data_IF_450527471361
#
_entry.id   IF_450527471361
#
_cell.length_a   1.000
_cell.length_b   1.000
_cell.length_c   1.000
_cell.angle_alpha   90.00
_cell.angle_beta   90.00
_cell.angle_gamma   90.00
#
_symmetry.space_group_name_H-M   'P 1'
#
loop_
_entity.id
_entity.type
_entity.pdbx_description
1 polymer ?
#
# COMPACT_ATOMS: atom_id res chain seq x y z
N UNK A 1 -6.73 13.92 10.52
CA UNK A 1 -5.36 14.59 10.15
C UNK A 1 -5.94 15.93 10.56
N UNK A 2 -5.58 16.90 11.35
CA UNK A 2 -6.17 18.38 11.03
C UNK A 2 -5.05 18.99 10.77
N UNK A 3 -5.19 19.95 9.82
CA UNK A 3 -4.91 21.39 9.35
C UNK A 3 -3.33 21.65 9.86
N UNK A 4 -3.27 21.90 11.46
CA UNK A 4 -2.23 22.31 12.16
C UNK A 4 -1.39 20.55 12.51
N UNK A 5 -2.00 19.48 12.20
CA UNK A 5 -0.97 18.34 12.58
C UNK A 5 -0.07 18.23 11.19
N UNK A 6 -1.01 18.41 9.97
CA UNK A 6 -0.65 18.31 8.54
C UNK A 6 0.79 19.06 8.33
N UNK A 7 0.37 20.88 8.62
CA UNK A 7 1.46 21.93 8.61
C UNK A 7 2.29 20.97 9.83
N UNK A 8 2.68 20.83 10.85
CA UNK A 8 3.60 19.93 11.69
C UNK A 8 4.31 19.23 11.12
N UNK A 9 3.40 18.47 10.46
CA UNK A 9 4.33 17.10 9.87
C UNK A 9 5.39 17.36 8.45
N UNK A 10 4.35 18.43 7.46
CA UNK A 10 5.13 18.35 6.59
C UNK A 10 6.14 19.73 6.76
N UNK A 11 6.73 20.39 7.35
CA UNK A 11 7.87 20.96 8.33
C UNK A 11 8.71 20.55 8.48
N UNK A 12 8.50 19.44 9.21
CA UNK A 12 9.43 18.30 9.98
C UNK A 12 10.08 17.93 8.91
N UNK A 13 9.24 17.39 8.30
CA UNK A 13 10.00 16.74 6.94
C UNK A 13 10.80 17.44 5.95
N UNK A 14 9.94 18.71 5.91
CA UNK A 14 10.59 19.97 4.90
C UNK A 14 12.29 20.35 5.30
N UNK A 15 12.32 20.69 6.62
CA UNK A 15 13.06 20.61 7.65
C UNK A 15 14.26 19.62 8.24
N UNK A 16 14.13 18.81 8.07
CA UNK A 16 14.74 17.30 8.05
C UNK A 16 15.68 17.04 6.61
N UNK A 17 14.65 17.27 5.95
CA UNK A 17 15.39 17.39 4.03
C UNK A 17 16.58 17.96 4.02
N UNK A 18 16.51 18.93 4.96
CA UNK A 18 17.53 20.24 4.91
C UNK A 18 18.61 20.37 5.89
N UNK A 19 18.46 19.09 6.45
CA UNK A 19 19.57 18.60 7.41
C UNK A 19 19.36 18.85 8.49
N UNK A 20 18.33 19.84 8.94
CA UNK A 20 17.33 19.97 10.55
C UNK A 20 18.07 21.17 10.88
N UNK A 21 19.37 22.15 10.39
CA UNK A 21 19.20 23.25 10.65
C UNK A 21 18.96 24.50 9.24
N UNK A 22 17.85 24.99 9.69
CA UNK A 22 17.05 25.96 8.67
C UNK A 22 17.62 27.05 9.42
N UNK A 23 17.54 27.95 8.31
CA UNK A 23 17.56 29.53 8.94
C UNK A 23 16.52 29.96 9.23
N UNK A 24 16.20 31.10 10.13
CA UNK A 24 14.91 31.85 10.58
C UNK A 24 14.05 32.27 8.65
N UNK A 25 14.82 32.74 8.02
CA UNK A 25 14.17 33.18 7.07
C UNK A 25 13.48 31.92 6.06
N UNK A 26 14.82 30.74 6.15
CA UNK A 26 13.83 29.62 5.26
C UNK A 26 13.46 29.20 5.70
N UNK A 27 12.63 28.93 7.75
CA UNK A 27 11.56 28.41 8.15
C UNK A 27 10.60 29.31 7.62
N UNK A 28 10.72 30.77 7.39
CA UNK A 28 9.40 31.43 6.73
C UNK A 28 8.95 31.25 5.35
N UNK A 29 9.52 31.09 4.91
CA UNK A 29 9.25 30.34 3.37
C UNK A 29 8.81 28.89 3.31
N UNK A 30 9.12 28.58 4.17
CA UNK A 30 8.65 27.00 4.02
C UNK A 30 7.10 26.73 4.86
N UNK A 31 7.22 27.82 5.78
CA UNK A 31 6.09 27.68 6.51
C UNK A 31 4.86 28.82 5.14
N UNK A 32 5.33 29.65 4.90
CA UNK A 32 3.99 30.50 3.95
C UNK A 32 4.44 29.38 2.39
N UNK A 33 5.06 28.72 2.08
CA UNK A 33 4.44 27.47 1.02
C UNK A 33 4.08 26.46 1.59
N UNK A 34 4.07 25.89 2.43
CA UNK A 34 2.82 25.01 3.18
C UNK A 34 1.27 25.90 3.44
N UNK A 35 1.57 26.98 4.12
CA UNK A 35 0.33 27.38 3.76
C UNK A 35 -0.27 27.94 2.64
N UNK A 36 0.52 28.09 1.45
CA UNK A 36 -0.13 28.38 0.19
C UNK A 36 -0.74 27.15 -0.62
N UNK A 37 -0.27 26.15 0.03
CA UNK A 37 -0.47 24.84 -0.90
C UNK A 37 -2.01 24.56 0.44
N UNK A 38 -1.89 24.64 1.57
CA UNK A 38 -3.30 24.19 1.63
C UNK A 38 -4.19 25.11 1.66
N UNK A 39 -4.27 26.60 1.01
CA UNK A 39 -5.19 27.37 0.29
C UNK A 39 -5.75 26.95 -0.81
N UNK A 40 -4.37 26.05 -1.54
CA UNK A 40 -4.93 25.41 -3.14
C UNK A 40 -5.56 24.72 -3.17
N UNK A 41 -5.07 23.47 -2.23
CA UNK A 41 -5.66 21.90 -1.42
C UNK A 41 -6.23 22.46 -0.08
N UNK A 42 -7.38 22.74 0.05
CA UNK A 42 -8.37 22.38 1.74
C UNK A 42 -8.33 20.48 2.67
N UNK A 43 -8.08 19.66 1.30
CA UNK A 43 -8.17 18.59 1.13
C UNK A 43 -6.53 17.56 1.98
N UNK A 44 -5.49 18.10 1.57
CA UNK A 44 -4.02 17.84 1.83
C UNK A 44 -4.34 16.82 3.41
N UNK A 45 -4.57 17.44 4.52
CA UNK A 45 -4.94 16.67 5.91
C UNK A 45 -5.28 15.47 5.98
N UNK A 46 -6.62 15.30 4.91
CA UNK A 46 -7.30 14.60 4.62
C UNK A 46 -6.70 13.25 3.97
N UNK A 47 -6.19 13.62 2.61
CA UNK A 47 -5.21 12.67 1.98
C UNK A 47 -4.13 12.18 2.24
N UNK A 48 -3.34 12.93 3.48
CA UNK A 48 -2.06 12.60 3.96
C UNK A 48 -2.27 11.07 5.11
N UNK A 49 -3.97 11.50 5.75
CA UNK A 49 -4.35 10.84 6.61
C UNK A 49 -4.89 9.60 6.07
N UNK A 50 -4.97 9.14 4.41
CA UNK A 50 -4.96 8.09 3.92
C UNK A 50 -3.76 7.44 3.74
N UNK A 51 -3.30 6.78 4.91
CA UNK A 51 -2.53 5.47 4.35
C UNK A 51 -2.62 4.53 3.38
N UNK A 52 -1.57 4.29 2.62
CA UNK A 52 -1.76 3.90 1.41
C UNK A 52 -1.86 1.91 1.55
N UNK A 53 -2.47 1.53 0.61
CA UNK A 53 -2.72 0.44 0.78
C UNK A 53 -1.19 -0.45 1.17
N UNK A 54 0.20 -0.46 0.93
CA UNK A 54 0.84 -0.61 1.18
C UNK A 54 1.34 -0.54 2.88
N UNK A 55 1.26 0.25 3.49
CA UNK A 55 1.39 0.86 4.84
C UNK A 55 0.03 0.08 6.11
N UNK A 56 -1.10 -0.02 5.19
CA UNK A 56 -1.98 -0.42 5.65
C UNK A 56 -1.71 -2.12 5.42
N UNK A 57 -1.17 -2.33 4.48
CA UNK A 57 -0.71 -3.99 4.67
C UNK A 57 0.30 -4.23 5.43
N UNK A 58 1.64 -3.50 5.49
CA UNK A 58 2.30 -3.60 6.59
C UNK A 58 1.50 -3.20 8.16
N UNK A 59 0.79 -2.39 8.61
CA UNK A 59 -0.42 -2.79 9.50
C UNK A 59 -0.99 -3.83 10.05
N UNK A 60 -1.20 -4.03 8.98
CA UNK A 60 -1.93 -5.65 8.84
C UNK A 60 -1.48 -6.93 9.45
N UNK A 61 -0.12 -6.50 8.61
CA UNK A 61 0.94 -8.39 9.13
C UNK A 61 1.39 -8.27 10.59
N UNK A 62 1.13 -6.70 11.29
CA UNK A 62 1.40 -6.99 12.84
C UNK A 62 0.29 -6.48 13.97
N UNK A 63 -1.31 -6.59 13.24
CA UNK A 63 -2.05 -6.58 14.08
C UNK A 63 -2.10 -8.36 13.63
N UNK A 64 -3.54 -8.79 14.56
CA UNK A 64 -4.64 -9.80 14.50
C UNK A 64 -5.69 -10.18 14.66
N UNK A 65 -6.55 -11.18 14.21
CA UNK A 65 -8.07 -11.00 14.48
C UNK A 65 -8.50 -10.58 13.78
N UNK A 66 -9.74 -9.42 14.50
CA UNK A 66 -10.76 -8.60 13.96
C UNK A 66 -10.26 -7.05 13.78
N UNK A 67 -9.29 -6.70 14.18
CA UNK A 67 -8.41 -5.18 13.50
C UNK A 67 -7.80 -6.19 12.34
N UNK A 68 -7.00 -6.90 11.94
CA UNK A 68 -6.87 -7.34 11.13
C UNK A 68 -7.42 -7.32 9.91
N UNK A 69 -8.47 -7.86 10.05
CA UNK A 69 -9.48 -7.92 9.34
C UNK A 69 -10.19 -6.68 8.75
N UNK A 70 -10.48 -5.88 9.96
CA UNK A 70 -10.55 -4.32 9.45
C UNK A 70 -10.23 -3.52 8.37
N UNK A 71 -8.71 -3.68 8.83
CA UNK A 71 -7.48 -3.07 7.85
C UNK A 71 -7.46 -4.12 6.47
N UNK A 72 -7.86 -4.76 6.03
CA UNK A 72 -7.77 -5.72 4.86
C UNK A 72 -9.02 -5.26 4.29
N UNK A 73 -10.53 -5.29 5.07
CA UNK A 73 -11.74 -4.50 4.39
C UNK A 73 -11.47 -3.15 3.61
N UNK A 74 -10.65 -2.35 4.71
CA UNK A 74 -10.08 -1.04 3.94
C UNK A 74 -9.51 -0.96 2.75
N UNK A 75 -8.32 -2.08 2.57
CA UNK A 75 -7.07 -2.28 1.70
C UNK A 75 -7.96 -2.77 0.40
N UNK A 76 -8.88 -3.65 0.68
CA UNK A 76 -9.96 -4.11 -0.38
C UNK A 76 -10.86 -3.28 -1.12
N UNK A 77 -11.36 -2.32 -0.21
CA UNK A 77 -12.24 -0.83 -1.13
C UNK A 77 -11.04 0.12 -1.87
N UNK A 78 -10.28 -0.13 -1.62
CA UNK A 78 -9.20 0.98 -2.41
C UNK A 78 -8.39 0.45 -3.38
N UNK A 79 -8.25 -0.74 -3.24
CA UNK A 79 -7.20 -1.92 -3.89
C UNK A 79 -8.27 -2.99 -4.36
N UNK A 80 -9.00 -3.11 -5.06
CA UNK A 80 -9.67 -4.74 -5.08
C UNK A 80 -9.20 -5.79 -5.52
N UNK A 81 -7.93 -6.01 -6.22
CA UNK A 81 -7.28 -6.78 -6.86
C UNK A 81 -5.82 -6.76 -6.22
N UNK A 82 -5.82 -6.31 -4.54
CA UNK A 82 -4.59 -6.61 -3.48
C UNK A 82 -5.17 -7.95 -3.31
N UNK A 83 -3.90 -8.67 -4.38
CA UNK A 83 -3.61 -10.61 -3.45
C UNK A 83 -3.24 -10.52 -2.05
N UNK A 84 -2.28 -9.77 -1.73
CA UNK A 84 -1.64 -10.12 -0.40
C UNK A 84 -3.15 -9.66 0.51
N UNK A 85 -4.19 -8.86 0.40
CA UNK A 85 -4.67 -8.12 0.98
C UNK A 85 -6.10 -9.53 1.07
N UNK A 86 -6.63 -10.10 -0.49
CA UNK A 86 -7.48 -11.29 -0.45
C UNK A 86 -6.64 -12.45 0.09
N UNK A 87 -5.12 -13.04 0.24
CA UNK A 87 -4.91 -13.96 1.06
C UNK A 87 -5.21 -13.83 2.52
N UNK A 88 -4.94 -12.45 3.36
CA UNK A 88 -4.89 -12.26 4.87
C UNK A 88 -6.82 -12.31 4.91
N UNK A 89 -7.67 -12.08 3.75
CA UNK A 89 -8.94 -12.19 4.22
C UNK A 89 -9.14 -13.93 4.14
N UNK A 90 -8.44 -14.65 3.62
CA UNK A 90 -8.88 -16.35 2.91
C UNK A 90 -8.48 -16.71 4.52
N UNK A 91 -7.42 -16.17 4.89
CA UNK A 91 -6.96 -16.71 6.60
C UNK A 91 -7.71 -16.40 7.48
N UNK A 92 -8.95 -15.59 7.51
CA UNK A 92 -9.32 -14.72 8.97
C UNK A 92 -10.82 -15.77 8.18
N UNK A 93 -11.48 -16.18 6.73
CA UNK A 93 -12.38 -16.30 6.60
C UNK A 93 -12.75 -17.52 6.53
N UNK A 94 -11.70 -18.47 6.64
CA UNK A 94 -11.98 -19.75 6.27
C UNK A 94 -12.02 -20.49 7.80
N UNK A 95 -13.32 -21.58 7.47
CA UNK A 95 -13.59 -22.18 9.16
C UNK A 95 -12.59 -23.67 8.85
N UNK A 96 -12.23 -23.95 7.95
CA UNK A 96 -11.51 -24.91 8.20
C UNK A 96 -10.50 -25.15 7.29
N UNK A 97 -9.26 -26.46 6.80
CA UNK A 97 -8.55 -26.59 5.82
C UNK A 97 -8.39 -26.34 4.57
N UNK A 98 -10.00 -27.40 4.18
CA UNK A 98 -10.09 -27.72 3.50
C UNK A 98 -10.73 -26.20 2.60
N UNK A 99 -11.85 -25.61 3.33
CA UNK A 99 -12.77 -24.41 2.74
C UNK A 99 -11.61 -23.68 2.08
N UNK A 100 -9.83 -23.59 3.44
CA UNK A 100 -9.17 -22.82 2.89
C UNK A 100 -8.26 -22.70 1.64
N UNK A 101 -8.30 -23.93 1.29
CA UNK A 101 -7.69 -24.52 0.10
C UNK A 101 -8.60 -24.26 -1.49
N UNK A 102 -10.17 -24.04 -1.24
CA UNK A 102 -10.57 -24.01 -2.47
C UNK A 102 -10.98 -22.47 -2.23
N UNK A 103 -10.68 -21.79 -1.20
CA UNK A 103 -10.71 -20.22 -1.15
C UNK A 103 -9.80 -19.95 -2.08
N UNK A 104 -8.19 -20.65 -1.60
CA UNK A 104 -7.05 -20.27 -2.28
C UNK A 104 -7.21 -20.61 -4.07
N UNK A 105 -7.54 -21.89 -4.59
CA UNK A 105 -7.90 -22.18 -5.78
C UNK A 105 -8.91 -21.05 -6.43
N UNK A 106 -9.45 -20.52 -6.03
CA UNK A 106 -10.41 -19.61 -6.58
C UNK A 106 -9.67 -18.38 -6.91
N UNK A 107 -9.07 -17.95 -5.50
CA UNK A 107 -8.25 -16.54 -5.34
C UNK A 107 -6.68 -16.65 -6.57
N UNK A 108 -6.65 -18.03 -6.94
CA UNK A 108 -5.41 -17.84 -7.73
C UNK A 108 -5.84 -17.88 -9.61
N UNK A 109 -6.85 -19.06 -9.20
CA UNK A 109 -7.56 -18.58 -10.49
C UNK A 109 -8.29 -17.40 -11.37
N UNK A 110 -8.45 -16.87 -10.83
CA UNK A 110 -9.25 -15.36 -10.87
C UNK A 110 -7.73 -14.87 -11.23
N UNK A 111 -6.86 -14.51 -9.86
CA UNK A 111 -5.86 -13.44 -10.70
C UNK A 111 -4.78 -14.17 -11.69
N UNK A 112 -4.62 -15.47 -11.77
CA UNK A 112 -3.83 -15.98 -13.05
C UNK A 112 -4.62 -15.38 -14.46
N UNK A 113 -5.74 -15.46 -14.44
CA UNK A 113 -6.68 -15.19 -15.83
C UNK A 113 -6.67 -13.59 -15.73
N UNK A 114 -6.62 -12.40 -14.82
CA UNK A 114 -6.43 -11.02 -15.07
C UNK A 114 -4.72 -10.95 -15.30
N UNK A 115 -3.97 -11.73 -14.79
CA UNK A 115 -2.58 -11.05 -14.70
C UNK A 115 -1.63 -11.56 -16.18
N UNK A 116 -2.57 -13.07 -16.37
CA UNK A 116 -2.15 -13.44 -18.58
C UNK A 116 -2.73 -12.44 -19.35
N UNK A 117 -4.15 -12.05 -18.84
CA UNK A 117 -4.38 -10.50 -19.85
C UNK A 117 -3.83 -8.98 -19.58
N UNK A 118 -3.45 -8.87 -18.73
CA UNK A 118 -2.63 -8.03 -18.94
C UNK A 118 -0.71 -8.33 -19.13
N UNK A 119 -0.82 -9.62 -19.97
CA UNK A 119 0.19 -9.63 -20.53
C UNK A 119 1.88 -10.07 -19.47
N UNK A 120 1.47 -10.34 -18.34
CA UNK A 120 2.47 -10.35 -17.35
C UNK A 120 3.12 -11.79 -17.43
N UNK A 121 2.25 -12.93 -18.14
CA UNK A 121 3.10 -14.20 -18.38
C UNK A 121 3.43 -14.27 -20.09
N UNK A 122 3.93 -13.14 -20.88
CA UNK A 122 3.85 -13.04 -22.41
C UNK A 122 5.91 -13.23 -21.60
N UNK A 123 6.47 -14.15 -23.03
CA UNK A 123 8.08 -14.42 -23.11
C UNK A 123 9.02 -13.42 -22.75
N UNK A 124 8.37 -12.22 -23.28
CA UNK A 124 9.13 -10.75 -23.15
C UNK A 124 9.19 -10.45 -21.63
N UNK A 125 8.12 -10.33 -21.00
CA UNK A 125 8.02 -9.62 -19.45
C UNK A 125 8.19 -11.45 -19.01
N UNK A 126 8.46 -12.45 -18.87
CA UNK A 126 8.72 -13.21 -18.72
C UNK A 126 10.68 -13.25 -18.14
N UNK A 127 11.39 -12.69 -17.27
CA UNK A 127 12.68 -12.21 -17.11
C UNK A 127 13.29 -13.64 -17.94
N UNK A 128 14.39 -13.32 -18.61
CA UNK A 128 15.74 -14.03 -19.18
C UNK A 128 16.45 -15.24 -17.66
N UNK A 129 16.24 -14.35 -16.30
CA UNK A 129 15.99 -15.38 -15.40
C UNK A 129 15.45 -16.63 -15.44
N UNK A 130 14.17 -16.65 -15.68
CA UNK A 130 13.06 -17.74 -15.47
C UNK A 130 13.29 -18.22 -16.39
N UNK A 131 13.88 -17.90 -18.09
CA UNK A 131 14.10 -19.04 -19.39
C UNK A 131 15.16 -19.57 -18.82
N UNK A 132 15.85 -19.69 -18.09
CA UNK A 132 17.05 -20.48 -18.25
C UNK A 132 16.40 -22.21 -17.19
N UNK A 133 16.90 -23.20 -17.69
CA UNK A 133 16.06 -24.58 -17.50
C UNK A 133 16.65 -25.00 -16.24
N UNK A 134 17.75 -24.17 -15.27
CA UNK A 134 18.46 -24.48 -13.73
C UNK A 134 17.26 -23.72 -12.96
N UNK A 135 17.14 -22.57 -13.54
CA UNK A 135 15.88 -21.71 -12.43
C UNK A 135 14.65 -21.42 -12.74
N UNK A 136 14.27 -22.19 -13.51
CA UNK A 136 12.81 -22.62 -13.41
C UNK A 136 12.29 -23.04 -12.53
N UNK A 137 11.01 -22.37 -11.61
CA UNK A 137 10.57 -22.51 -10.37
C UNK A 137 9.63 -23.98 -10.94
N UNK A 138 10.58 -25.17 -10.18
CA UNK A 138 9.74 -26.34 -10.14
C UNK A 138 8.58 -26.58 -9.76
N UNK A 139 7.61 -26.27 -10.79
CA UNK A 139 6.07 -26.71 -10.48
C UNK A 139 6.12 -28.31 -11.21
#
# INVERSE_FOLDING_TARGET
MTDKEWMQHELNRMVKAEGGKVSVERMTEIVSELSQRLRENPNLPREMNTLTPDELIARARKASGEERYRIIKRVLRIEPENITAACMRVEYLAQNADDRVHHYEDLTRKATARLAEEGLFAEENIGKFWSMPQTKPYM
#
